data_IF_919914299675
#
_entry.id   IF_919914299675
#
_cell.length_a   1.000
_cell.length_b   1.000
_cell.length_c   1.000
_cell.angle_alpha   90.00
_cell.angle_beta   90.00
_cell.angle_gamma   90.00
#
_symmetry.space_group_name_H-M   'P 1'
#
loop_
_entity.id
_entity.type
_entity.pdbx_description
1 polymer ?
#
# COMPACT_ATOMS: atom_id res chain seq x y z
N UNK A 1 -4.03 24.77 -27.57
CA UNK A 1 -3.53 24.54 -25.62
C UNK A 1 -4.74 23.79 -25.20
N UNK A 2 -5.26 22.44 -25.56
CA UNK A 2 -6.63 21.70 -25.41
C UNK A 2 -6.60 21.19 -24.33
N UNK A 3 -6.98 21.58 -22.84
CA UNK A 3 -6.96 21.22 -21.69
C UNK A 3 -7.78 19.67 -21.90
N UNK A 4 -8.00 18.99 -21.14
CA UNK A 4 -8.46 17.58 -21.61
C UNK A 4 -8.70 17.31 -19.90
N UNK A 5 -10.11 17.75 -19.75
CA UNK A 5 -11.16 17.92 -18.73
C UNK A 5 -10.96 16.16 -18.22
N UNK A 6 -10.46 15.88 -18.26
CA UNK A 6 -10.83 14.44 -16.98
C UNK A 6 -12.06 14.43 -16.47
N UNK A 7 -13.11 14.41 -16.51
CA UNK A 7 -14.49 13.89 -16.15
C UNK A 7 -14.67 13.00 -15.55
N UNK A 8 -14.00 12.98 -13.85
CA UNK A 8 -14.59 12.03 -12.69
C UNK A 8 -15.49 11.44 -13.19
N UNK A 9 -15.46 9.70 -13.46
CA UNK A 9 -16.81 9.37 -13.87
C UNK A 9 -17.07 9.27 -12.08
N UNK A 10 -18.55 9.64 -11.46
CA UNK A 10 -19.27 9.21 -10.32
C UNK A 10 -19.70 7.87 -10.56
N UNK A 11 -19.83 7.26 -9.29
CA UNK A 11 -20.49 5.72 -9.39
C UNK A 11 -21.78 5.87 -9.62
N UNK A 12 -22.53 6.84 -9.77
CA UNK A 12 -23.94 7.03 -10.36
C UNK A 12 -23.74 6.52 -11.61
N UNK A 13 -22.97 7.44 -12.78
CA UNK A 13 -22.47 7.08 -13.82
C UNK A 13 -22.23 5.51 -14.35
N UNK A 14 -21.86 4.68 -12.84
CA UNK A 14 -21.94 3.45 -13.52
C UNK A 14 -23.19 2.56 -12.80
N UNK A 15 -23.89 3.34 -12.49
CA UNK A 15 -25.20 2.32 -13.05
C UNK A 15 -25.89 2.14 -11.08
N UNK A 16 -24.59 2.39 -10.23
CA UNK A 16 -24.58 2.28 -8.86
C UNK A 16 -26.28 2.72 -8.47
N UNK A 17 -27.14 2.39 -7.54
CA UNK A 17 -27.97 2.83 -6.85
C UNK A 17 -27.60 3.70 -6.19
N UNK A 18 -28.35 5.13 -6.15
CA UNK A 18 -27.78 6.82 -5.67
C UNK A 18 -27.39 6.11 -3.96
N UNK A 19 -28.56 5.85 -3.34
CA UNK A 19 -28.25 5.12 -1.92
C UNK A 19 -26.80 4.37 -1.63
N UNK A 20 -26.56 3.54 -2.72
CA UNK A 20 -25.29 3.04 -2.44
C UNK A 20 -24.33 3.66 -2.70
N UNK A 21 -24.22 4.52 -3.64
CA UNK A 21 -23.65 6.04 -3.94
C UNK A 21 -22.86 6.85 -2.62
N UNK A 22 -24.47 7.66 -2.13
CA UNK A 22 -24.19 8.34 -1.04
C UNK A 22 -23.78 7.21 0.15
N UNK A 23 -24.15 5.73 0.38
CA UNK A 23 -23.53 5.48 1.54
C UNK A 23 -21.60 5.05 1.27
N UNK A 24 -21.52 4.75 0.28
CA UNK A 24 -19.40 5.03 -0.34
C UNK A 24 -19.24 6.09 -0.21
N UNK A 25 -20.00 6.76 -0.08
CA UNK A 25 -19.46 8.75 -0.17
C UNK A 25 -18.75 8.46 1.09
N UNK A 26 -20.00 8.58 1.86
CA UNK A 26 -20.03 8.58 3.33
C UNK A 26 -18.99 7.83 4.10
N UNK A 27 -18.73 6.96 3.57
CA UNK A 27 -17.40 5.53 3.95
C UNK A 27 -16.18 6.84 3.64
N UNK A 28 -16.23 6.50 2.48
CA UNK A 28 -15.03 7.47 1.70
C UNK A 28 -14.31 8.56 2.55
N UNK A 29 -15.70 9.62 2.79
CA UNK A 29 -15.01 10.88 3.38
C UNK A 29 -14.71 10.63 4.95
N UNK A 30 -15.20 9.76 5.28
CA UNK A 30 -14.48 8.67 7.28
C UNK A 30 -13.37 7.90 6.37
N UNK A 31 -12.87 7.67 5.34
CA UNK A 31 -11.14 6.52 5.41
C UNK A 31 -10.82 7.93 5.53
N UNK A 32 -10.06 8.05 6.69
CA UNK A 32 -8.74 9.28 6.66
C UNK A 32 -7.51 8.27 5.95
N UNK A 33 -7.53 9.16 4.83
CA UNK A 33 -6.17 8.91 4.02
C UNK A 33 -5.14 8.17 4.18
N UNK A 34 -4.21 8.02 3.27
CA UNK A 34 -2.64 6.81 3.61
C UNK A 34 -1.83 8.26 4.45
N UNK A 35 -1.48 7.29 5.70
CA UNK A 35 -0.91 8.38 6.71
C UNK A 35 -0.17 9.23 6.07
N UNK A 36 0.10 10.41 6.46
CA UNK A 36 0.84 11.36 6.10
C UNK A 36 2.50 11.56 5.74
N UNK A 37 2.83 10.83 6.41
CA UNK A 37 4.50 9.97 6.89
C UNK A 37 4.06 8.80 5.51
N UNK A 38 3.46 7.77 5.35
CA UNK A 38 3.61 6.70 4.16
C UNK A 38 3.50 7.65 2.99
N UNK A 39 2.90 8.59 3.05
CA UNK A 39 2.78 9.61 1.36
C UNK A 39 3.75 10.31 1.17
N UNK A 40 4.24 10.88 2.75
CA UNK A 40 5.75 11.51 2.52
C UNK A 40 7.09 10.33 2.06
N UNK A 41 7.16 9.19 2.68
CA UNK A 41 8.17 7.88 2.73
C UNK A 41 7.93 7.56 0.70
N UNK A 42 6.81 7.44 0.32
CA UNK A 42 6.66 7.13 -1.19
C UNK A 42 7.19 8.00 -2.08
N UNK A 43 6.53 9.71 -1.69
CA UNK A 43 7.08 10.97 -2.51
C UNK A 43 8.64 10.23 -2.58
N UNK A 44 9.59 10.28 -1.29
CA UNK A 44 11.16 10.15 -1.21
C UNK A 44 11.20 9.02 -2.23
N UNK A 45 10.46 7.74 -1.90
CA UNK A 45 11.13 6.78 -2.36
C UNK A 45 11.11 6.57 -3.95
N UNK A 46 9.93 7.64 -4.89
CA UNK A 46 10.21 7.91 -6.40
C UNK A 46 11.46 8.78 -7.03
N UNK A 47 12.59 9.08 -5.66
CA UNK A 47 13.58 10.06 -6.41
C UNK A 47 14.47 9.36 -6.82
N UNK A 48 14.96 9.39 -8.00
CA UNK A 48 16.52 8.74 -8.79
C UNK A 48 17.45 8.35 -7.51
N UNK A 49 17.71 9.46 -6.76
CA UNK A 49 18.79 9.51 -5.86
C UNK A 49 18.47 9.66 -4.29
N UNK A 50 17.40 8.73 -3.99
CA UNK A 50 16.66 8.67 -2.82
C UNK A 50 18.04 7.84 -1.31
N UNK A 51 18.46 8.53 -0.59
CA UNK A 51 19.21 8.41 0.46
C UNK A 51 18.64 7.26 1.20
N UNK A 52 19.12 6.03 1.28
CA UNK A 52 18.81 5.01 2.38
C UNK A 52 18.07 5.85 3.59
N UNK A 53 18.81 6.57 4.64
CA UNK A 53 18.79 6.74 5.41
C UNK A 53 17.61 8.02 5.71
N UNK A 54 17.50 8.60 4.51
CA UNK A 54 16.36 9.76 4.13
C UNK A 54 15.12 9.25 4.47
N UNK A 55 14.77 8.07 3.59
CA UNK A 55 13.78 7.16 3.15
C UNK A 55 13.48 6.75 4.76
N UNK A 56 14.40 5.68 5.44
CA UNK A 56 14.78 5.07 6.74
C UNK A 56 13.84 6.27 7.76
N UNK A 57 14.39 7.63 7.87
CA UNK A 57 13.94 8.61 8.58
C UNK A 57 12.88 8.90 8.62
N UNK A 58 11.99 8.98 7.74
CA UNK A 58 10.94 9.35 7.45
C UNK A 58 9.87 8.56 8.24
N UNK A 59 9.93 7.34 7.60
CA UNK A 59 8.95 5.87 8.12
C UNK A 59 9.24 5.85 9.80
N UNK A 60 10.46 6.11 10.25
CA UNK A 60 10.51 6.13 12.16
C UNK A 60 9.77 7.14 12.44
N UNK A 61 9.65 7.99 12.06
CA UNK A 61 8.63 9.03 12.53
C UNK A 61 7.06 8.59 13.09
N UNK A 62 6.99 7.42 12.29
CA UNK A 62 5.38 6.73 12.93
C UNK A 62 6.27 5.48 13.21
N UNK A 63 5.80 5.12 14.70
CA UNK A 63 5.81 3.82 15.54
C UNK A 63 5.02 2.97 15.01
N UNK A 64 3.92 3.18 14.41
CA UNK A 64 2.94 2.08 14.11
C UNK A 64 3.11 1.60 12.69
N UNK A 65 3.49 2.01 11.85
CA UNK A 65 4.02 1.88 10.47
C UNK A 65 5.22 1.22 10.33
N UNK A 66 6.14 1.55 11.42
CA UNK A 66 7.55 1.26 11.74
C UNK A 66 7.54 -0.08 11.79
N UNK A 67 6.72 -0.48 12.82
CA UNK A 67 6.67 -1.54 13.66
C UNK A 67 5.79 -2.73 12.31
N UNK A 68 4.86 -2.13 11.60
CA UNK A 68 4.15 -2.67 10.92
C UNK A 68 4.68 -3.30 9.33
N UNK A 69 5.77 -2.46 8.94
CA UNK A 69 6.99 -2.64 7.91
C UNK A 69 7.84 -3.77 8.59
N UNK A 70 8.17 -3.86 9.55
CA UNK A 70 9.22 -4.51 10.12
C UNK A 70 8.75 -5.74 10.46
N UNK A 71 7.09 -5.88 10.84
CA UNK A 71 6.17 -7.37 11.57
C UNK A 71 6.05 -8.09 9.25
N UNK A 72 5.93 -6.92 8.59
CA UNK A 72 5.92 -8.09 7.25
C UNK A 72 7.13 -8.15 6.24
N UNK A 73 8.18 -7.41 6.84
CA UNK A 73 9.52 -7.78 6.62
C UNK A 73 9.23 -9.16 7.09
N UNK A 74 9.48 -9.07 7.91
CA UNK A 74 9.95 -10.85 8.99
C UNK A 74 8.93 -12.13 8.57
N UNK A 75 7.78 -11.52 7.86
CA UNK A 75 6.77 -12.85 7.78
C UNK A 75 7.40 -13.89 6.98
N UNK A 76 7.13 -14.58 7.30
CA UNK A 76 7.70 -16.02 6.16
C UNK A 76 7.94 -15.96 4.59
N UNK A 77 7.01 -15.08 4.18
CA UNK A 77 7.08 -14.30 2.62
C UNK A 77 8.65 -14.22 2.34
N UNK A 78 8.97 -12.73 3.30
CA UNK A 78 10.14 -12.25 3.00
C UNK A 78 11.50 -12.60 3.86
N UNK A 79 11.04 -13.25 4.72
CA UNK A 79 12.21 -13.52 5.85
C UNK A 79 13.08 -14.91 5.28
N UNK A 80 14.04 -14.53 5.13
CA UNK A 80 15.03 -15.62 4.23
C UNK A 80 16.62 -15.11 5.51
N UNK A 81 16.42 -15.90 6.59
CA UNK A 81 17.74 -15.95 7.50
C UNK A 81 17.22 -15.19 8.92
N UNK A 82 18.39 -14.74 9.42
CA UNK A 82 17.94 -13.60 10.67
C UNK A 82 16.91 -12.54 10.86
N UNK A 83 16.80 -12.47 11.83
CA UNK A 83 15.45 -11.57 11.97
C UNK A 83 15.48 -10.14 11.42
N UNK A 84 14.73 -9.39 10.72
CA UNK A 84 15.49 -7.81 10.42
C UNK A 84 14.48 -7.01 11.99
N UNK A 85 15.73 -6.32 12.00
CA UNK A 85 15.56 -5.38 12.90
C UNK A 85 15.67 -3.78 12.90
N UNK A 86 15.84 -3.40 11.82
CA UNK A 86 15.84 -1.95 11.45
C UNK A 86 15.36 -1.62 10.30
N UNK A 87 14.55 -0.30 9.78
CA UNK A 87 14.41 -0.23 8.47
C UNK A 87 15.49 -0.06 7.55
N UNK A 88 16.70 0.21 8.15
CA UNK A 88 17.87 0.43 7.25
C UNK A 88 18.41 -1.11 6.78
N UNK A 89 18.02 -2.42 8.14
CA UNK A 89 18.05 -3.30 7.48
C UNK A 89 17.23 -4.07 6.62
N UNK A 90 15.99 -3.65 6.54
CA UNK A 90 14.40 -4.13 5.55
C UNK A 90 15.03 -3.48 4.54
N UNK A 91 15.36 -2.11 3.65
CA UNK A 91 15.94 -1.55 2.28
C UNK A 91 16.93 -2.65 2.58
N UNK A 92 18.09 -2.65 2.77
CA UNK A 92 19.48 -2.98 2.24
C UNK A 92 19.08 -4.93 1.94
N UNK A 93 17.96 -5.60 2.84
CA UNK A 93 17.84 -6.75 2.27
C UNK A 93 16.81 -7.00 1.27
N UNK A 94 15.99 -5.95 1.44
CA UNK A 94 14.51 -6.02 0.91
C UNK A 94 14.54 -5.39 -0.56
N UNK A 95 15.67 -4.30 -0.66
CA UNK A 95 15.86 -2.62 -1.38
C UNK A 95 14.23 -2.22 -1.72
N UNK A 96 14.64 -0.99 -1.87
CA UNK A 96 13.42 0.24 -1.81
C UNK A 96 11.92 -0.04 -2.66
N UNK A 97 12.07 -1.32 -3.66
CA UNK A 97 10.68 -1.42 -4.08
C UNK A 97 10.11 -2.12 -3.43
N UNK A 98 10.15 -3.47 -2.66
CA UNK A 98 9.63 -4.07 -1.66
C UNK A 98 9.14 -3.17 -0.30
N UNK A 99 10.06 -2.44 0.24
CA UNK A 99 9.81 -1.94 1.26
C UNK A 99 8.99 -0.50 1.07
N UNK A 100 9.04 0.02 -0.45
CA UNK A 100 7.61 0.90 -0.80
C UNK A 100 6.00 0.07 -0.66
N UNK A 101 6.19 -1.44 -1.28
CA UNK A 101 5.12 -2.05 -1.34
C UNK A 101 4.80 -2.48 0.03
N UNK A 102 5.58 -2.94 1.06
CA UNK A 102 5.27 -2.91 2.29
C UNK A 102 4.60 -1.71 3.26
N UNK A 103 5.08 -0.38 3.11
CA UNK A 103 4.38 0.60 3.58
C UNK A 103 3.11 0.87 2.89
N UNK A 104 3.08 0.84 1.61
CA UNK A 104 1.23 0.52 1.04
C UNK A 104 0.48 -0.58 1.83
N UNK A 105 1.21 -1.71 1.77
CA UNK A 105 0.35 -2.86 2.44
C UNK A 105 -0.29 -2.29 3.71
N UNK A 106 0.97 -2.09 4.53
CA UNK A 106 0.45 -1.63 6.02
C UNK A 106 -0.64 -0.33 6.00
N UNK A 107 -0.43 0.90 5.51
CA UNK A 107 -0.97 1.66 5.04
C UNK A 107 -2.62 1.41 4.86
N UNK A 108 -2.62 0.47 3.59
CA UNK A 108 -3.91 -0.18 3.66
C UNK A 108 -4.64 -1.33 4.41
N UNK A 109 -3.61 -1.59 5.52
CA UNK A 109 -3.89 -2.39 6.38
C UNK A 109 -4.68 -1.78 7.54
N UNK A 110 -4.42 -0.80 7.66
CA UNK A 110 -4.50 0.24 8.83
C UNK A 110 -5.77 0.64 8.41
N UNK A 111 -5.88 1.23 7.17
CA UNK A 111 -7.58 2.12 6.87
C UNK A 111 -8.10 0.78 7.29
N UNK A 112 -8.31 -0.39 6.39
CA UNK A 112 -9.28 -1.55 6.79
C UNK A 112 -9.44 -2.36 7.88
N UNK A 113 -8.28 -1.60 9.01
CA UNK A 113 -8.85 -1.70 10.59
C UNK A 113 -10.03 -1.12 10.95
N UNK A 114 -9.96 0.29 10.20
CA UNK A 114 -10.79 1.38 11.09
C UNK A 114 -12.13 1.22 10.14
N UNK A 115 -12.47 0.78 9.10
CA UNK A 115 -13.27 1.23 8.64
C UNK A 115 -14.41 -0.30 9.03
N UNK A 116 -15.82 0.06 9.76
CA UNK A 116 -16.65 -0.68 10.16
C UNK A 116 -17.53 -0.98 9.33
N UNK A 117 -17.18 -2.35 8.74
CA UNK A 117 -18.09 -3.49 8.21
C UNK A 117 -18.78 -4.09 9.23
N UNK A 118 -20.04 -4.37 8.75
CA UNK A 118 -21.20 -5.33 9.55
C UNK A 118 -20.88 -6.30 9.81
N UNK A 119 -19.67 -7.15 9.06
CA UNK A 119 -18.91 -8.07 8.81
C UNK A 119 -17.69 -8.14 8.88
N UNK A 120 -17.35 -8.61 10.17
CA UNK A 120 -15.45 -8.78 9.97
C UNK A 120 -14.75 -9.87 9.06
N UNK A 121 -15.30 -10.78 9.15
CA UNK A 121 -15.26 -11.95 8.43
C UNK A 121 -14.77 -11.44 6.69
N UNK A 122 -15.85 -10.55 6.01
CA UNK A 122 -15.79 -9.64 4.80
C UNK A 122 -14.69 -9.03 4.62
N UNK A 123 -14.15 -7.97 5.73
CA UNK A 123 -13.15 -7.56 5.55
C UNK A 123 -11.54 -8.27 5.83
N UNK A 124 -11.32 -9.53 6.24
CA UNK A 124 -10.21 -10.44 5.91
C UNK A 124 -10.14 -10.95 4.72
N UNK A 125 -11.66 -11.62 4.14
CA UNK A 125 -11.30 -11.54 2.95
C UNK A 125 -10.51 -10.80 2.03
N UNK A 126 -11.42 -9.74 1.55
CA UNK A 126 -11.28 -8.65 1.18
C UNK A 126 -9.56 -8.34 1.01
N UNK A 127 -9.18 -8.31 2.42
CA UNK A 127 -7.30 -7.80 2.35
C UNK A 127 -6.78 -9.26 2.41
N UNK A 128 -6.91 -10.04 2.57
CA UNK A 128 -6.46 -11.64 2.25
C UNK A 128 -6.25 -11.50 0.31
N UNK A 129 -7.62 -11.65 0.14
CA UNK A 129 -7.33 -11.24 -1.35
C UNK A 129 -6.46 -10.62 -2.01
N UNK A 130 -7.02 -9.40 -1.67
CA UNK A 130 -5.98 -8.07 -2.42
C UNK A 130 -4.51 -8.36 -2.08
N UNK A 131 -4.19 -8.50 -1.16
CA UNK A 131 -2.71 -8.79 -0.62
C UNK A 131 -2.16 -9.79 -1.44
N UNK A 132 -2.68 -11.30 -1.44
CA UNK A 132 -2.40 -12.58 -2.60
C UNK A 132 -2.30 -12.18 -3.71
N UNK A 133 -3.45 -11.08 -4.69
CA UNK A 133 -2.72 -11.10 -5.84
C UNK A 133 -2.06 -10.05 -6.09
N UNK A 134 -1.42 -9.14 -5.00
CA UNK A 134 -0.25 -8.12 -5.55
C UNK A 134 0.75 -8.87 -5.31
N UNK A 135 1.02 -10.08 -4.47
CA UNK A 135 1.90 -10.58 -4.65
C UNK A 135 2.06 -11.40 -5.74
N UNK A 136 1.18 -12.27 -6.24
CA UNK A 136 1.47 -12.94 -7.29
C UNK A 136 1.62 -12.11 -8.34
N UNK A 137 1.07 -11.04 -8.49
CA UNK A 137 0.95 -10.24 -9.85
C UNK A 137 2.50 -9.62 -9.58
N UNK A 138 3.24 -9.16 -8.80
CA UNK A 138 4.76 -9.06 -8.32
C UNK A 138 5.72 -10.20 -8.72
N UNK A 139 5.04 -11.48 -8.57
CA UNK A 139 6.05 -12.84 -8.84
C UNK A 139 5.94 -13.20 -10.47
N UNK A 140 4.54 -12.77 -10.95
CA UNK A 140 4.53 -12.85 -12.23
C UNK A 140 5.16 -12.21 -13.31
N UNK A 141 5.17 -10.67 -12.87
CA UNK A 141 6.26 -9.41 -13.29
C UNK A 141 7.35 -10.24 -13.31
N UNK A 142 8.27 -10.48 -12.17
CA UNK A 142 9.00 -10.78 -12.34
C UNK A 142 9.79 -11.92 -13.28
N UNK A 143 8.59 -13.14 -12.92
CA UNK A 143 8.52 -14.14 -13.88
C UNK A 143 9.27 -14.01 -15.19
N UNK A 144 8.34 -13.31 -15.90
CA UNK A 144 7.85 -13.36 -17.42
C UNK A 144 8.34 -12.16 -17.43
N UNK A 145 9.25 -11.14 -16.91
CA UNK A 145 10.01 -10.09 -17.54
C UNK A 145 9.00 -9.06 -18.18
N UNK A 146 8.07 -8.62 -17.44
CA UNK A 146 7.13 -7.85 -18.12
C UNK A 146 7.64 -7.04 -18.04
N UNK A 147 8.25 -5.86 -16.52
CA UNK A 147 8.83 -4.78 -17.25
C UNK A 147 8.43 -3.40 -16.27
N UNK A 148 7.47 -4.01 -15.43
CA UNK A 148 6.80 -3.40 -14.44
C UNK A 148 6.97 -3.34 -13.22
N UNK A 149 7.94 -1.66 -12.61
CA UNK A 149 8.83 -1.06 -11.36
C UNK A 149 7.73 -0.97 -10.65
N UNK A 150 6.65 -1.72 -10.08
CA UNK A 150 5.87 -1.79 -9.03
C UNK A 150 4.30 -1.53 -8.62
N UNK A 151 3.98 -0.68 -9.96
CA UNK A 151 2.53 -0.70 -10.41
C UNK A 151 1.75 -2.16 -10.68
N UNK A 152 1.99 -3.32 -10.53
CA UNK A 152 1.74 -4.49 -10.33
C UNK A 152 1.23 -4.98 -9.14
N UNK A 153 2.22 -3.86 -7.95
CA UNK A 153 1.44 -4.34 -6.40
C UNK A 153 0.26 -4.04 -6.26
N UNK A 154 0.16 -2.59 -6.77
CA UNK A 154 -0.81 -2.01 -6.37
C UNK A 154 -2.40 -1.47 -7.64
N UNK A 155 -1.73 -1.92 -8.66
CA UNK A 155 -3.35 -2.72 -9.30
C UNK A 155 -3.92 -3.72 -8.75
#
# INVERSE_FOLDING_TARGET
>A
MSTTSTSELTLTDLGAPQEVADRLQRVADKLQMIPAVAMRALEIADAPDCPTGAFAAVIERDVSLTSDVLKMANSALYSRGSAIASLHQAITRLGFRRCKNLILASSVTSLMRKLTLDEEWVREILWRHSFLTAIIATHLNSALRIGFSGEEFTA
#
